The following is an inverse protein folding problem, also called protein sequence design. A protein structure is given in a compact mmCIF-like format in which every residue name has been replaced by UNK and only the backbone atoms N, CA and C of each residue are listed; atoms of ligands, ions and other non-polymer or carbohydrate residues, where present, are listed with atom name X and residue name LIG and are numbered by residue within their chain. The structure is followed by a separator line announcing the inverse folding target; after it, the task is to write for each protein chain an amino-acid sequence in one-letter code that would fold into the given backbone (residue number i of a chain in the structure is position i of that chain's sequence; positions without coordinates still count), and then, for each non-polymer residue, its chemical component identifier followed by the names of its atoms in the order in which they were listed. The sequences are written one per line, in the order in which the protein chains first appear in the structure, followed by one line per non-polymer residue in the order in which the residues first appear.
data_IF_645439691273
#
_entry.id   IF_645439691273
#
_cell.length_a   1.000
_cell.length_b   1.000
_cell.length_c   1.000
_cell.angle_alpha   90.00
_cell.angle_beta   90.00
_cell.angle_gamma   90.00
#
_symmetry.space_group_name_H-M   'P 1'
#
loop_
_entity.id
_entity.type
_entity.pdbx_description
1 polymer ?
#
# COMPACT_ATOMS: atom_id res chain seq x y z
N UNK A 1 11.86 -14.32 -34.45
CA UNK A 1 10.57 -13.48 -34.65
C UNK A 1 9.88 -13.71 -33.30
N UNK A 2 10.40 -12.12 -32.69
CA UNK A 2 9.80 -12.25 -31.57
C UNK A 2 8.08 -12.34 -31.58
N UNK A 3 7.23 -13.47 -30.47
CA UNK A 3 5.96 -13.26 -30.39
C UNK A 3 5.15 -12.48 -30.00
N UNK A 4 3.88 -13.17 -29.84
CA UNK A 4 2.94 -11.36 -29.99
C UNK A 4 3.36 -10.86 -28.20
N UNK A 5 3.84 -11.52 -27.15
CA UNK A 5 4.00 -11.48 -26.05
C UNK A 5 4.85 -10.21 -25.97
N UNK A 6 6.04 -10.68 -26.71
CA UNK A 6 6.93 -9.79 -26.42
C UNK A 6 7.11 -8.53 -27.34
N UNK A 7 6.44 -8.53 -28.46
CA UNK A 7 5.33 -7.46 -28.85
C UNK A 7 4.66 -6.48 -28.01
N UNK A 8 3.94 -6.89 -27.60
CA UNK A 8 3.16 -5.81 -26.69
C UNK A 8 3.44 -5.57 -24.87
N UNK A 9 4.61 -6.10 -25.00
CA UNK A 9 5.54 -5.33 -23.73
C UNK A 9 6.70 -4.67 -24.00
N UNK A 10 7.39 -4.75 -25.31
CA UNK A 10 8.07 -4.18 -25.84
C UNK A 10 8.39 -2.46 -25.05
N UNK A 11 7.49 -1.97 -24.85
CA UNK A 11 7.55 -0.56 -24.71
C UNK A 11 6.90 -0.38 -23.01
N UNK A 12 6.59 -1.14 -22.55
CA UNK A 12 6.01 -1.65 -21.08
C UNK A 12 7.30 -1.06 -19.62
N UNK A 13 7.28 0.08 -19.52
CA UNK A 13 8.67 0.12 -18.91
C UNK A 13 9.37 1.37 -19.24
N UNK A 14 9.17 2.04 -20.82
CA UNK A 14 9.91 2.98 -21.09
C UNK A 14 9.95 4.15 -20.19
N UNK A 15 8.74 4.62 -19.65
CA UNK A 15 8.36 5.55 -18.99
C UNK A 15 8.38 5.47 -17.13
N UNK A 16 8.92 4.50 -16.37
CA UNK A 16 9.30 3.59 -15.32
C UNK A 16 9.75 5.04 -14.70
N UNK A 17 9.01 5.92 -14.07
CA UNK A 17 9.06 6.91 -13.21
C UNK A 17 10.43 6.48 -11.83
N UNK A 18 10.16 5.28 -11.46
CA UNK A 18 11.35 4.78 -10.32
C UNK A 18 10.73 2.91 -10.43
N UNK A 19 11.81 2.10 -9.74
CA UNK A 19 11.96 0.91 -9.87
C UNK A 19 10.10 0.30 -9.48
N UNK A 20 10.49 -0.71 -9.64
CA UNK A 20 8.51 -1.62 -9.40
C UNK A 20 8.78 -1.98 -7.66
N UNK A 21 9.66 -2.19 -6.82
CA UNK A 21 9.91 -1.96 -5.96
C UNK A 21 9.17 -1.06 -5.02
N UNK A 22 9.67 0.04 -5.41
CA UNK A 22 9.30 1.23 -4.86
C UNK A 22 8.16 2.00 -5.12
N UNK A 23 7.56 1.73 -6.18
CA UNK A 23 6.38 1.49 -6.73
C UNK A 23 5.28 1.28 -5.64
N UNK A 24 5.72 -0.29 -5.49
CA UNK A 24 4.68 -1.26 -4.76
C UNK A 24 4.91 -0.74 -3.32
N UNK A 25 5.60 0.01 -2.90
CA UNK A 25 5.89 0.05 -1.48
C UNK A 25 5.13 1.71 -0.85
N UNK A 26 4.93 2.08 -2.52
CA UNK A 26 4.26 3.62 -2.30
C UNK A 26 2.89 3.82 -2.63
N UNK A 27 2.91 2.72 -3.51
CA UNK A 27 0.85 2.25 -3.67
C UNK A 27 0.76 1.19 -2.55
N UNK A 28 0.98 0.80 -1.53
CA UNK A 28 0.68 0.18 0.11
C UNK A 28 0.26 1.16 0.46
N UNK A 29 1.54 1.45 0.71
CA UNK A 29 1.62 3.14 1.55
C UNK A 29 -0.08 3.80 1.55
N UNK A 30 0.36 4.26 0.16
CA UNK A 30 -0.80 4.86 -0.29
C UNK A 30 -2.48 4.18 0.38
N UNK A 31 -2.65 2.75 -0.16
CA UNK A 31 -3.81 2.04 0.66
C UNK A 31 -4.11 2.16 1.38
N UNK A 32 -3.10 2.18 2.49
CA UNK A 32 -3.32 1.71 4.09
C UNK A 32 -3.36 3.07 4.37
N UNK A 33 -3.25 4.16 4.24
CA UNK A 33 -3.43 5.57 4.84
C UNK A 33 -5.21 5.61 4.10
N UNK A 34 -5.30 5.41 3.02
CA UNK A 34 -7.12 5.67 2.92
C UNK A 34 -7.58 4.68 3.85
N UNK A 35 -7.24 3.47 3.96
CA UNK A 35 -8.00 2.82 4.84
C UNK A 35 -8.06 3.24 6.23
N UNK A 36 -7.24 3.44 7.05
CA UNK A 36 -7.23 4.17 7.82
C UNK A 36 -7.96 5.34 7.96
N UNK A 37 -8.54 5.97 7.07
CA UNK A 37 -9.52 7.32 7.19
C UNK A 37 -10.65 6.33 7.44
N UNK A 38 -11.09 5.43 6.34
CA UNK A 38 -12.25 4.65 6.23
C UNK A 38 -12.44 3.49 7.73
N UNK A 39 -11.21 3.54 8.72
CA UNK A 39 -11.85 2.52 9.76
C UNK A 39 -12.65 3.25 10.69
N UNK A 40 -12.50 4.84 10.65
CA UNK A 40 -13.58 5.66 11.95
C UNK A 40 -14.70 5.51 11.66
N UNK A 41 -15.24 5.56 10.72
CA UNK A 41 -16.67 5.75 9.33
C UNK A 41 -16.99 4.18 10.20
N UNK A 42 -16.22 2.76 9.70
CA UNK A 42 -16.57 1.54 10.08
C UNK A 42 -17.02 1.38 11.23
N UNK A 43 -16.36 1.55 12.41
CA UNK A 43 -16.14 1.63 13.76
C UNK A 43 -17.55 2.44 13.84
N UNK A 44 -17.86 3.46 13.64
CA UNK A 44 -19.10 4.33 14.01
C UNK A 44 -20.32 3.32 13.25
N UNK A 45 -20.08 3.16 12.20
CA UNK A 45 -21.30 2.12 11.92
C UNK A 45 -21.80 0.41 12.22
N UNK A 46 -20.72 0.66 13.24
CA UNK A 46 -20.89 -0.82 13.76
C UNK A 46 -21.42 -0.84 15.17
N UNK A 47 -21.82 0.68 15.67
CA UNK A 47 -22.80 0.91 16.84
C UNK A 47 -23.78 -0.06 17.27
N UNK A 48 -24.17 -0.64 18.66
CA UNK A 48 -24.40 -1.70 19.01
C UNK A 48 -24.15 -2.95 18.90
N UNK A 49 -22.61 -3.62 18.23
CA UNK A 49 -22.02 -4.42 17.59
C UNK A 49 -20.74 -4.63 18.39
N UNK A 50 -20.91 -4.75 19.26
CA UNK A 50 -19.03 -4.31 20.18
C UNK A 50 -18.40 -5.73 19.45
N UNK A 51 -18.65 -6.93 19.13
CA UNK A 51 -17.25 -7.49 18.42
C UNK A 51 -17.01 -7.12 16.56
N UNK A 52 -18.00 -6.58 16.15
CA UNK A 52 -17.77 -5.78 15.27
C UNK A 52 -16.67 -4.98 15.07
N UNK A 53 -16.97 -4.05 16.06
CA UNK A 53 -16.56 -2.70 16.53
C UNK A 53 -14.52 -3.39 17.03
N UNK A 54 -14.24 -4.02 17.35
CA UNK A 54 -13.69 -4.51 17.92
C UNK A 54 -12.94 -4.75 17.50
N UNK A 55 -13.43 -5.85 15.85
CA UNK A 55 -12.60 -6.46 14.65
C UNK A 55 -12.30 -5.33 13.74
N UNK A 56 -12.85 -3.93 13.92
CA UNK A 56 -12.33 -2.97 12.82
C UNK A 56 -11.50 -2.20 13.54
N UNK A 57 -11.36 -1.61 14.78
CA UNK A 57 -9.86 -1.42 15.76
C UNK A 57 -8.88 -2.08 15.74
N UNK A 58 -8.87 -3.60 15.66
CA UNK A 58 -7.85 -4.74 15.24
C UNK A 58 -7.27 -4.02 13.96
N UNK A 59 -7.80 -4.46 13.11
CA UNK A 59 -7.31 -3.84 11.49
C UNK A 59 -6.83 -2.81 11.65
N UNK A 60 -7.76 -1.73 11.89
CA UNK A 60 -6.92 -0.34 12.03
C UNK A 60 -5.62 0.06 13.22
N UNK A 61 -5.76 -1.03 14.14
CA UNK A 61 -4.36 -0.98 14.45
C UNK A 61 -3.31 -1.70 13.86
N UNK A 62 -3.15 -2.69 13.18
CA UNK A 62 -2.44 -3.58 12.11
C UNK A 62 -2.47 -2.68 11.21
N UNK A 63 -3.18 -1.68 10.55
CA UNK A 63 -2.69 -1.14 9.78
C UNK A 63 -1.73 0.15 9.78
N UNK A 64 -2.02 0.95 10.81
CA UNK A 64 -1.30 1.75 11.86
C UNK A 64 0.44 1.34 11.86
N UNK A 65 0.19 -0.06 12.38
CA UNK A 65 2.12 -0.37 12.14
C UNK A 65 2.42 -0.80 11.18
N UNK A 66 1.62 -1.30 10.25
CA UNK A 66 2.06 -1.60 8.50
C UNK A 66 2.59 -0.22 7.96
N UNK A 67 1.91 1.07 8.15
CA UNK A 67 1.92 2.18 7.80
C UNK A 67 3.81 2.47 7.97
N UNK A 68 3.76 2.55 10.01
CA UNK A 68 4.67 2.74 10.13
C UNK A 68 6.09 2.09 9.44
N UNK A 69 6.00 0.61 9.14
CA UNK A 69 6.86 -0.09 8.74
C UNK A 69 7.34 0.29 7.33
N UNK A 70 6.16 0.40 6.66
CA UNK A 70 6.08 0.84 5.34
C UNK A 70 6.83 2.65 5.20
N UNK A 71 6.83 3.22 6.01
CA UNK A 71 7.75 4.58 5.95
C UNK A 71 8.94 4.51 6.32
N UNK A 72 9.20 3.22 6.86
CA UNK A 72 10.63 3.29 7.47
C UNK A 72 11.49 2.59 6.25
N UNK A 73 10.83 1.55 5.54
CA UNK A 73 11.18 0.82 3.99
C UNK A 73 11.42 1.75 3.53
N UNK A 74 10.15 2.47 2.86
CA UNK A 74 11.05 3.51 1.73
C UNK A 74 12.04 4.62 2.46
N UNK A 75 12.01 5.13 3.60
CA UNK A 75 13.19 5.43 4.03
C UNK A 75 14.89 4.69 3.95
N UNK A 76 14.57 3.92 4.00
CA UNK A 76 15.94 3.04 3.84
C UNK A 76 15.99 3.12 2.22
N UNK A 77 15.11 2.55 1.42
CA UNK A 77 15.77 2.73 0.13
C UNK A 77 15.58 3.85 -0.23
N UNK A 78 15.58 5.49 0.21
CA UNK A 78 15.89 6.30 0.09
C UNK A 78 17.44 6.78 0.30
N UNK A 79 17.69 5.97 1.25
CA UNK A 79 19.31 6.08 2.07
C UNK A 79 19.99 5.22 1.01
N UNK A 80 19.52 4.12 0.67
CA UNK A 80 20.76 3.20 -0.44
C UNK A 80 20.57 4.08 -1.57
N UNK A 81 19.85 5.02 -1.91
CA UNK A 81 19.91 5.73 -3.22
C UNK A 81 19.34 4.70 -4.38
N UNK A 82 18.22 3.73 -3.99
CA UNK A 82 17.80 3.00 -4.72
C UNK A 82 16.14 3.75 -5.43
N UNK A 83 15.84 4.76 -4.42
CA UNK A 83 14.72 5.50 -4.90
C UNK A 83 14.08 6.01 -5.25
#
# INVERSE_FOLDING_TARGET
MATAVEKATEHMGETQGTANHDHDLIQELSKRLDSLWRYDQYIANAEGNRALQECWRTLKQQDLENVDKLKKMIAEEIKKGCF
#
